data_IF_024837744828
#
_entry.id   IF_024837744828
#
_cell.length_a   1.000
_cell.length_b   1.000
_cell.length_c   1.000
_cell.angle_alpha   90.00
_cell.angle_beta   90.00
_cell.angle_gamma   90.00
#
_symmetry.space_group_name_H-M   'P 1'
#
loop_
_entity.id
_entity.type
_entity.pdbx_description
1 polymer ?
#
# COMPACT_ATOMS: atom_id res chain seq x y z
N UNK A 1 -7.95 -2.68 15.39
CA UNK A 1 -7.96 -3.37 14.22
C UNK A 1 -8.48 -4.06 13.34
N UNK A 2 -8.27 -3.54 12.18
CA UNK A 2 -9.68 -4.21 11.51
C UNK A 2 -8.61 -5.76 10.14
N UNK A 3 -8.80 -7.10 10.10
CA UNK A 3 -8.07 -7.92 9.46
C UNK A 3 -9.00 -7.96 8.16
N UNK A 4 -8.82 -8.40 7.10
CA UNK A 4 -8.96 -8.34 5.09
C UNK A 4 -8.09 -9.08 5.08
N UNK A 5 -8.68 -10.44 4.81
CA UNK A 5 -8.03 -11.49 3.87
C UNK A 5 -8.33 -11.58 2.24
N UNK A 6 -7.69 -11.26 1.19
CA UNK A 6 -7.57 -11.39 -0.16
C UNK A 6 -6.39 -12.30 -0.61
N UNK A 7 -6.92 -13.26 -1.35
CA UNK A 7 -5.96 -14.39 -2.23
C UNK A 7 -5.58 -12.81 -3.40
N UNK A 8 -4.04 -13.14 -3.48
CA UNK A 8 -3.37 -12.82 -4.87
C UNK A 8 -2.56 -13.31 -5.75
N UNK A 9 -2.93 -13.79 -6.77
CA UNK A 9 -2.40 -14.63 -7.66
C UNK A 9 -1.00 -13.73 -7.88
N UNK A 10 0.21 -14.49 -8.15
CA UNK A 10 1.84 -14.21 -7.76
C UNK A 10 2.52 -14.99 -8.81
N UNK A 11 2.07 -15.77 -9.70
CA UNK A 11 2.48 -16.78 -10.57
C UNK A 11 1.19 -17.60 -10.84
N UNK A 12 1.55 -18.34 -12.29
CA UNK A 12 0.36 -18.99 -12.93
C UNK A 12 -0.01 -20.03 -11.98
N UNK A 13 0.75 -20.84 -10.92
CA UNK A 13 0.38 -21.54 -10.09
C UNK A 13 0.36 -21.34 -8.91
N UNK A 14 0.78 -20.02 -8.39
CA UNK A 14 0.95 -19.72 -6.79
C UNK A 14 -0.15 -18.60 -6.74
N UNK A 15 -0.91 -18.62 -5.32
CA UNK A 15 -1.52 -17.39 -5.01
C UNK A 15 -0.99 -17.30 -3.48
N UNK A 16 -0.57 -15.82 -3.17
CA UNK A 16 -0.20 -15.60 -2.11
C UNK A 16 -1.70 -15.00 -1.24
N UNK A 17 -1.31 -14.51 -0.01
CA UNK A 17 -2.58 -14.27 1.27
C UNK A 17 -1.98 -12.91 1.36
N UNK A 18 -3.49 -11.80 1.09
CA UNK A 18 -2.92 -10.52 1.27
C UNK A 18 -3.95 -10.43 2.79
N UNK A 19 -3.43 -9.82 4.14
CA UNK A 19 -3.56 -8.87 5.06
C UNK A 19 -3.21 -7.79 5.52
N UNK A 20 -5.01 -7.24 5.33
CA UNK A 20 -5.04 -5.62 5.45
C UNK A 20 -4.95 -5.22 7.06
N UNK A 21 -4.30 -4.19 7.24
CA UNK A 21 -4.19 -3.67 9.01
C UNK A 21 -4.45 -2.41 8.96
N UNK A 22 -5.22 -1.81 9.60
CA UNK A 22 -5.93 0.05 9.98
C UNK A 22 -5.43 0.12 11.07
N UNK A 23 -4.62 1.18 11.06
CA UNK A 23 -4.27 1.81 12.42
C UNK A 23 -5.00 3.44 12.19
N UNK A 24 -5.11 3.72 14.04
CA UNK A 24 -5.96 5.11 13.69
C UNK A 24 -5.42 5.25 15.07
N UNK A 25 -5.13 7.09 15.19
CA UNK A 25 -4.38 7.36 15.79
C UNK A 25 -4.69 8.91 16.37
N UNK A 26 -5.03 9.27 17.56
CA UNK A 26 -5.82 10.52 17.98
C UNK A 26 -4.31 11.56 18.87
N UNK A 27 -4.09 12.63 18.12
CA UNK A 27 -3.37 13.71 19.24
C UNK A 27 -4.01 14.59 19.45
N UNK A 28 -3.42 15.74 20.28
CA UNK A 28 -4.10 16.90 20.67
C UNK A 28 -3.96 17.87 19.14
N UNK A 29 -2.45 17.50 18.35
CA UNK A 29 -2.70 18.54 17.22
C UNK A 29 -3.18 17.76 16.03
N UNK A 30 -4.47 16.51 16.14
CA UNK A 30 -4.92 15.83 15.24
C UNK A 30 -5.28 14.69 15.32
N UNK A 31 -5.56 13.99 14.05
CA UNK A 31 -5.92 12.51 13.84
C UNK A 31 -4.86 11.80 12.47
N UNK A 32 -5.05 10.48 12.53
CA UNK A 32 -4.36 10.23 11.29
C UNK A 32 -4.67 8.81 11.68
N UNK A 33 -4.48 7.80 10.06
CA UNK A 33 -5.24 6.76 10.03
C UNK A 33 -4.23 6.02 8.81
N UNK A 34 -4.09 5.02 9.02
CA UNK A 34 -3.17 4.28 8.21
C UNK A 34 -3.62 3.01 7.48
N UNK A 35 -3.45 2.30 6.16
CA UNK A 35 -3.95 1.09 6.49
C UNK A 35 -2.98 0.41 5.36
N UNK A 36 -2.12 -0.89 6.13
CA UNK A 36 -0.95 -1.60 5.44
C UNK A 36 -1.28 -3.14 4.93
N UNK A 37 -0.91 -3.11 3.82
CA UNK A 37 -0.97 -4.34 3.17
C UNK A 37 0.26 -5.35 2.91
N UNK A 38 0.33 -6.37 3.96
CA UNK A 38 1.15 -7.36 3.90
C UNK A 38 1.23 -8.53 3.09
N UNK A 39 1.50 -9.06 1.94
CA UNK A 39 1.68 -10.50 1.42
C UNK A 39 2.21 -11.41 1.83
N UNK A 40 1.61 -12.78 1.76
CA UNK A 40 2.17 -13.75 2.55
C UNK A 40 2.26 -14.82 1.76
N UNK A 41 3.67 -16.26 1.65
CA UNK A 41 3.12 -16.98 0.68
C UNK A 41 3.39 -17.90 1.96
N UNK A 42 2.23 -19.34 1.34
CA UNK A 42 2.27 -20.48 2.45
C UNK A 42 2.92 -21.04 2.03
N UNK A 43 4.00 -21.31 3.15
CA UNK A 43 4.79 -22.96 2.78
C UNK A 43 4.64 -23.51 3.95
N UNK A 44 4.04 -25.04 3.36
CA UNK A 44 3.62 -25.96 4.77
C UNK A 44 2.58 -25.00 5.57
N UNK A 45 2.88 -25.48 6.57
CA UNK A 45 2.31 -24.28 8.06
C UNK A 45 2.61 -23.56 8.31
N UNK A 46 3.60 -22.37 7.23
CA UNK A 46 4.41 -21.37 7.80
C UNK A 46 4.28 -20.07 6.61
N UNK A 47 3.51 -19.01 7.21
CA UNK A 47 3.51 -18.00 6.62
C UNK A 47 4.41 -16.94 6.30
N UNK A 48 5.15 -16.73 5.32
CA UNK A 48 5.90 -15.92 5.31
C UNK A 48 6.10 -14.80 4.18
N UNK A 49 6.31 -13.22 4.70
CA UNK A 49 6.15 -12.05 4.31
C UNK A 49 7.07 -11.54 3.21
N UNK A 50 6.18 -11.15 1.96
CA UNK A 50 6.85 -11.61 0.79
C UNK A 50 7.06 -10.14 0.18
N UNK A 51 6.13 -8.91 0.55
CA UNK A 51 5.43 -7.63 -0.05
C UNK A 51 5.01 -7.09 1.30
N UNK A 52 4.90 -5.89 1.41
CA UNK A 52 4.18 -4.79 2.22
C UNK A 52 4.30 -3.66 1.61
N UNK A 53 3.44 -3.00 1.90
CA UNK A 53 3.23 -1.47 1.66
C UNK A 53 1.98 -0.79 2.07
N UNK A 54 1.88 0.20 2.48
CA UNK A 54 1.18 1.54 2.94
C UNK A 54 0.26 1.50 1.79
N UNK A 55 -1.29 1.54 1.72
CA UNK A 55 -2.32 1.12 0.80
C UNK A 55 -3.27 2.57 1.42
N UNK A 56 -3.45 3.11 2.47
CA UNK A 56 -3.90 4.47 2.77
C UNK A 56 -3.31 4.92 3.93
N UNK A 57 -3.30 6.25 4.02
CA UNK A 57 -2.78 7.08 4.87
C UNK A 57 -3.55 8.36 4.84
N UNK A 58 -4.23 8.84 5.89
CA UNK A 58 -4.92 10.13 6.22
C UNK A 58 -3.98 10.82 7.03
N UNK A 59 -3.87 12.34 6.98
CA UNK A 59 -3.15 12.94 8.69
C UNK A 59 -3.95 13.89 8.42
N UNK A 60 -5.20 14.81 9.13
CA UNK A 60 -5.55 15.87 9.69
C UNK A 60 -4.82 16.29 10.85
N UNK A 61 -4.89 17.61 10.18
CA UNK A 61 -3.98 18.68 11.65
C UNK A 61 -5.16 19.49 11.87
N UNK A 62 -5.44 20.21 13.15
CA UNK A 62 -6.05 20.97 13.69
C UNK A 62 -5.15 22.00 13.73
N UNK A 63 -5.77 23.45 13.59
CA UNK A 63 -5.35 24.60 13.60
C UNK A 63 -5.13 25.15 12.22
N UNK A 64 -3.82 25.36 11.37
CA UNK A 64 -3.69 25.57 10.14
C UNK A 64 -4.94 24.67 8.78
N UNK A 65 -5.06 23.35 9.69
CA UNK A 65 -6.29 22.93 9.14
C UNK A 65 -5.91 22.51 7.74
N UNK A 66 -4.94 21.34 7.66
CA UNK A 66 -4.40 20.85 6.75
C UNK A 66 -4.40 19.19 6.54
N UNK A 67 -5.16 18.68 5.33
CA UNK A 67 -5.22 17.79 4.88
C UNK A 67 -4.77 16.98 4.01
N UNK A 68 -3.87 15.75 4.52
CA UNK A 68 -2.87 14.85 3.34
C UNK A 68 -3.71 14.01 3.39
N UNK A 69 -3.97 13.28 2.60
CA UNK A 69 -4.61 11.71 2.16
C UNK A 69 -3.95 11.07 1.01
N UNK A 70 -3.31 9.71 1.39
CA UNK A 70 -3.01 8.78 0.21
C UNK A 70 -4.07 7.44 -0.13
N UNK A 71 -3.81 7.63 -0.86
CA UNK A 71 -4.56 5.81 -1.63
C UNK A 71 -3.95 5.57 -2.78
N UNK A 72 -3.34 3.78 -2.07
CA UNK A 72 -2.44 3.09 -3.23
C UNK A 72 -3.49 2.14 -3.37
N UNK A 73 -3.34 1.51 -5.22
CA UNK A 73 -3.61 0.05 -5.87
C UNK A 73 -2.36 -0.87 -5.97
N UNK A 74 -2.79 -1.86 -5.12
CA UNK A 74 -1.75 -3.02 -6.15
C UNK A 74 -2.33 -3.63 -7.33
N UNK A 75 -1.46 -3.10 -8.48
CA UNK A 75 -1.32 -4.33 -9.54
C UNK A 75 -0.43 -5.34 -9.93
N UNK A 76 -1.36 -6.52 -10.35
CA UNK A 76 -0.33 -7.44 -11.03
C UNK A 76 -0.25 -7.11 -12.29
N UNK A 77 1.14 -6.86 -12.80
CA UNK A 77 1.41 -6.97 -13.94
C UNK A 77 1.43 -8.28 -14.79
N UNK A 78 1.22 -8.54 -16.04
CA UNK A 78 1.51 -9.78 -16.77
C UNK A 78 2.86 -10.07 -16.83
N UNK A 79 3.90 -9.45 -16.88
CA UNK A 79 4.94 -9.01 -16.46
C UNK A 79 5.80 -10.18 -15.53
N UNK A 80 6.87 -10.73 -15.80
CA UNK A 80 6.87 -11.96 -14.76
C UNK A 80 9.23 -11.76 -14.74
N UNK A 81 8.95 -11.64 -13.51
CA UNK A 81 10.97 -11.87 -12.95
C UNK A 81 10.68 -13.02 -12.44
N UNK A 82 11.42 -14.43 -12.55
CA UNK A 82 12.03 -15.35 -12.48
C UNK A 82 10.57 -16.00 -11.56
N UNK A 83 9.42 -16.07 -12.85
CA UNK A 83 8.86 -16.80 -12.90
C UNK A 83 7.42 -16.40 -11.59
N UNK A 84 7.42 -14.84 -11.15
CA UNK A 84 6.45 -14.48 -10.39
C UNK A 84 5.90 -13.28 -11.40
N UNK A 85 4.99 -12.71 -11.16
CA UNK A 85 4.51 -11.18 -11.46
C UNK A 85 4.63 -10.07 -10.99
N UNK A 86 5.44 -9.80 -11.94
CA UNK A 86 5.48 -7.57 -10.84
C UNK A 86 4.91 -7.60 -10.37
N UNK A 87 4.67 -6.45 -9.84
CA UNK A 87 3.56 -5.65 -8.88
C UNK A 87 4.13 -4.14 -8.97
N UNK A 88 3.00 -3.57 -8.94
CA UNK A 88 2.63 -2.22 -9.50
C UNK A 88 2.11 -1.46 -8.55
N UNK A 89 2.42 -0.80 -7.80
CA UNK A 89 2.17 0.09 -6.49
C UNK A 89 1.66 1.69 -7.19
N UNK A 90 0.38 1.92 -7.42
CA UNK A 90 -0.17 2.82 -7.87
C UNK A 90 -0.76 4.10 -7.10
N UNK A 91 -0.10 5.07 -6.68
CA UNK A 91 0.01 5.87 -5.15
C UNK A 91 -1.19 7.50 -5.74
N UNK A 92 -1.57 7.60 -4.92
CA UNK A 92 -2.72 8.73 -5.42
C UNK A 92 -2.27 9.88 -4.01
N UNK A 93 -1.71 10.86 -4.08
CA UNK A 93 -1.56 11.72 -2.55
C UNK A 93 -2.16 12.94 -3.04
N UNK A 94 -3.85 13.36 -2.00
CA UNK A 94 -4.29 14.92 -2.36
C UNK A 94 -3.53 15.27 -0.56
N UNK A 95 -3.21 16.55 -0.44
CA UNK A 95 -3.13 17.89 0.16
C UNK A 95 -4.11 18.93 0.07
N UNK A 96 -4.71 19.15 1.24
CA UNK A 96 -5.66 20.27 0.68
C UNK A 96 -5.63 20.88 2.39
N UNK A 97 -5.84 22.42 2.10
CA UNK A 97 -5.98 22.99 3.10
C UNK A 97 -7.36 23.53 3.20
N UNK A 98 -8.34 23.11 4.81
CA UNK A 98 -9.42 23.07 5.00
C UNK A 98 -9.85 24.79 5.21
N UNK A 99 -9.27 25.56 5.57
CA UNK A 99 -9.63 26.97 5.11
C UNK A 99 -9.39 27.40 3.98
N UNK A 100 -8.69 26.97 3.00
CA UNK A 100 -8.73 27.80 1.86
C UNK A 100 -8.73 26.76 0.90
N UNK A 101 -10.74 27.00 0.49
CA UNK A 101 -10.96 26.25 -0.71
C UNK A 101 -10.23 25.94 -1.80
N UNK A 102 -9.36 26.90 -2.29
CA UNK A 102 -9.00 26.83 -3.43
C UNK A 102 -7.52 26.29 -3.74
N UNK A 103 -7.28 25.80 -2.77
CA UNK A 103 -5.99 24.97 -2.41
C UNK A 103 -6.01 23.66 -1.89
N UNK A 104 -5.28 23.03 -3.48
CA UNK A 104 -5.77 21.75 -3.69
C UNK A 104 -4.76 21.06 -4.57
N UNK A 105 -3.84 20.01 -3.91
CA UNK A 105 -2.69 19.75 -4.56
C UNK A 105 -2.59 17.72 -4.89
N UNK A 106 -2.55 17.44 -6.24
CA UNK A 106 -2.34 15.76 -6.69
C UNK A 106 -1.50 14.83 -7.34
N UNK A 107 -0.67 14.39 -6.55
CA UNK A 107 0.25 13.82 -7.23
C UNK A 107 0.03 12.34 -7.22
N UNK A 108 0.66 12.08 -8.04
CA UNK A 108 0.51 10.60 -8.33
C UNK A 108 1.54 9.81 -8.85
N UNK A 109 2.23 8.92 -8.23
CA UNK A 109 3.20 8.20 -8.69
C UNK A 109 3.27 6.77 -8.73
N UNK A 110 3.96 5.72 -9.48
CA UNK A 110 4.08 4.51 -9.87
C UNK A 110 5.25 3.63 -9.34
N UNK A 111 5.13 2.77 -8.36
CA UNK A 111 6.68 2.00 -8.44
C UNK A 111 6.33 0.83 -8.63
N UNK A 112 7.29 0.10 -9.15
CA UNK A 112 7.39 -1.23 -9.69
C UNK A 112 8.06 -2.37 -9.04
N UNK A 113 7.75 -3.60 -8.41
CA UNK A 113 8.55 -4.41 -7.72
C UNK A 113 8.68 -5.85 -8.25
N UNK A 114 9.65 -6.64 -8.57
CA UNK A 114 10.00 -8.18 -8.81
C UNK A 114 10.27 -8.58 -8.19
N UNK A 115 10.04 -9.70 -8.44
CA UNK A 115 10.50 -11.07 -7.49
C UNK A 115 11.95 -10.96 -7.11
N UNK A 116 12.66 -10.85 -5.86
CA UNK A 116 14.23 -11.29 -5.84
C UNK A 116 14.43 -11.94 -4.76
N UNK A 117 15.00 -13.12 -4.82
CA UNK A 117 15.46 -13.75 -3.65
C UNK A 117 14.51 -14.70 -2.75
N UNK A 118 13.40 -14.63 -3.16
CA UNK A 118 12.18 -14.69 -2.52
C UNK A 118 11.02 -14.02 -1.66
N UNK A 119 11.39 -12.91 -2.55
CA UNK A 119 10.53 -11.97 -1.81
C UNK A 119 10.61 -10.34 -3.00
N UNK A 120 9.25 -9.65 -3.06
CA UNK A 120 9.20 -8.75 -3.92
C UNK A 120 10.50 -7.12 -3.65
N UNK A 121 10.97 -6.66 -4.47
CA UNK A 121 11.77 -5.87 -3.65
C UNK A 121 11.66 -4.73 -5.34
N UNK A 122 12.20 -3.44 -4.67
CA UNK A 122 11.97 -2.29 -5.93
C UNK A 122 12.78 -2.49 -6.93
N UNK A 123 11.91 -2.22 -8.25
CA UNK A 123 12.79 -3.06 -9.71
C UNK A 123 13.71 -1.44 -9.49
N UNK A 124 14.69 -1.97 -10.14
CA UNK A 124 16.20 -0.86 -10.11
C UNK A 124 16.08 -0.89 -11.67
N UNK A 125 16.40 0.60 -12.20
CA UNK A 125 16.78 1.24 -13.40
C UNK A 125 17.86 1.31 -13.33
#
# INVERSE_FOLDING_TARGET
MHLDLAPYRISPTETALGLRTKTHEVFPAGESEAEKLTLFRILGHTLKPIFSAEMMYSDEQRGPGDLTTSESTLQISEQKTSGYFDLVLVETTRSEKIFDTNYSRTKRTQRRFSWQRGRYSPTRR
#
